data_IF_780624124951
#
_entry.id   IF_780624124951
#
_cell.length_a   1.000
_cell.length_b   1.000
_cell.length_c   1.000
_cell.angle_alpha   90.00
_cell.angle_beta   90.00
_cell.angle_gamma   90.00
#
_symmetry.space_group_name_H-M   'P 1'
#
loop_
_entity.id
_entity.type
_entity.pdbx_description
1 polymer ?
#
# COMPACT_ATOMS: atom_id res chain seq x y z
N UNK A 1 -6.48 -9.85 -16.97
CA UNK A 1 -8.03 -9.07 -15.29
C UNK A 1 -8.97 -8.32 -16.33
N UNK A 2 -9.48 -8.12 -15.83
CA UNK A 2 -11.20 -7.26 -16.25
C UNK A 2 -10.40 -5.57 -16.15
N UNK A 3 -10.76 -5.48 -17.45
CA UNK A 3 -10.38 -3.86 -17.91
C UNK A 3 -10.83 -3.53 -16.93
N UNK A 4 -11.36 -2.81 -16.12
CA UNK A 4 -12.22 -2.01 -14.83
C UNK A 4 -11.28 -2.33 -13.40
N UNK A 5 -10.41 -3.90 -13.51
CA UNK A 5 -9.75 -4.19 -12.25
C UNK A 5 -9.15 -2.93 -11.61
N UNK A 6 -9.52 -2.64 -9.95
CA UNK A 6 -8.49 -1.50 -9.70
C UNK A 6 -7.46 -2.12 -9.16
N UNK A 7 -6.03 -1.25 -9.61
CA UNK A 7 -4.55 -1.91 -9.77
C UNK A 7 -4.01 -0.66 -8.96
N UNK A 8 -2.71 -1.19 -8.01
CA UNK A 8 -1.80 -0.12 -7.22
C UNK A 8 -0.56 -0.46 -8.72
N UNK A 9 0.17 0.22 -9.14
CA UNK A 9 1.00 0.18 -10.29
C UNK A 9 2.44 0.57 -9.20
N UNK A 10 3.52 0.79 -9.39
CA UNK A 10 4.97 0.87 -8.62
C UNK A 10 5.92 0.72 -9.88
N UNK A 11 6.26 2.00 -10.19
CA UNK A 11 7.73 2.10 -11.12
C UNK A 11 8.87 2.06 -10.69
N UNK A 12 10.04 1.83 -11.18
CA UNK A 12 11.30 1.70 -11.10
C UNK A 12 12.31 1.45 -11.57
N UNK A 13 12.33 3.00 -12.31
CA UNK A 13 13.69 2.63 -13.72
C UNK A 13 12.51 1.74 -14.92
N UNK A 14 12.86 0.56 -15.53
CA UNK A 14 12.50 -0.51 -16.15
C UNK A 14 11.94 -1.46 -15.67
N UNK A 15 11.78 -1.18 -13.90
CA UNK A 15 11.09 -2.27 -13.27
C UNK A 15 9.55 -1.99 -13.33
N UNK A 16 8.59 -2.63 -13.21
CA UNK A 16 7.40 -2.17 -12.95
C UNK A 16 6.52 -3.51 -12.20
N UNK A 17 5.68 -2.56 -10.90
CA UNK A 17 4.78 -4.27 -10.41
C UNK A 17 3.48 -3.24 -10.43
N UNK A 18 3.11 -4.06 -10.77
CA UNK A 18 1.65 -3.87 -10.52
C UNK A 18 0.57 -5.03 -9.19
N UNK A 19 0.22 -4.49 -8.33
CA UNK A 19 -0.30 -5.05 -7.40
C UNK A 19 -2.29 -4.68 -8.13
N UNK A 20 -2.90 -5.89 -7.69
CA UNK A 20 -4.69 -6.11 -7.83
C UNK A 20 -4.90 -5.19 -6.25
N UNK A 21 -5.66 -4.40 -6.40
CA UNK A 21 -6.27 -3.77 -5.02
C UNK A 21 -6.96 -4.54 -4.47
N UNK A 22 -7.38 -5.07 -4.26
CA UNK A 22 -8.16 -6.48 -3.82
C UNK A 22 -7.62 -7.30 -2.81
N UNK A 23 -6.15 -7.60 -3.20
CA UNK A 23 -5.49 -8.05 -2.26
C UNK A 23 -4.99 -7.02 -1.25
N UNK A 24 -5.20 -6.27 -0.92
CA UNK A 24 -4.91 -5.38 0.04
C UNK A 24 -6.26 -5.22 1.18
N UNK A 25 -6.74 -5.34 0.68
CA UNK A 25 -7.81 -5.15 1.48
C UNK A 25 -8.09 -6.33 2.48
N UNK A 26 -8.21 -5.85 3.65
CA UNK A 26 -8.37 -6.38 5.19
C UNK A 26 -6.77 -7.58 5.35
N UNK A 27 -6.30 -7.13 4.00
CA UNK A 27 -5.07 -8.21 4.63
C UNK A 27 -3.72 -7.27 5.27
N UNK A 28 -2.84 -8.49 5.23
CA UNK A 28 -1.43 -7.48 5.63
C UNK A 28 -0.71 -6.33 5.01
N UNK A 29 0.27 -5.75 5.64
CA UNK A 29 0.62 -4.79 4.59
C UNK A 29 1.58 -5.50 3.75
N UNK A 30 1.43 -5.93 2.11
CA UNK A 30 2.40 -6.15 1.75
C UNK A 30 3.82 -5.95 1.58
N UNK A 31 4.57 -6.77 1.30
CA UNK A 31 5.85 -6.83 0.93
C UNK A 31 6.30 -6.94 -0.34
N UNK A 32 6.99 -5.88 -1.58
CA UNK A 32 7.26 -6.09 -2.37
C UNK A 32 8.44 -5.08 -3.00
N UNK A 33 9.26 -6.19 -3.74
CA UNK A 33 10.70 -5.31 -4.34
C UNK A 33 10.61 -5.28 -5.76
N UNK A 34 10.66 -4.30 -6.32
CA UNK A 34 10.70 -3.32 -7.18
C UNK A 34 12.26 -2.76 -7.46
N UNK A 35 12.90 -3.28 -8.39
CA UNK A 35 14.44 -3.13 -9.14
C UNK A 35 14.90 -3.57 -7.60
N UNK A 36 15.78 -2.25 -7.11
CA UNK A 36 16.38 -2.88 -5.99
C UNK A 36 15.72 -2.32 -4.52
N UNK A 37 14.68 -1.36 -4.97
CA UNK A 37 13.83 -0.75 -3.79
C UNK A 37 13.37 -2.47 -2.77
N UNK A 38 13.26 -1.83 -1.52
CA UNK A 38 12.34 -2.55 -0.78
C UNK A 38 11.65 -2.19 -0.21
N UNK A 39 10.22 -2.63 -0.90
CA UNK A 39 8.85 -1.62 -0.06
C UNK A 39 7.64 -2.33 0.52
N UNK A 40 7.10 -1.80 1.17
CA UNK A 40 6.24 -2.11 1.76
C UNK A 40 4.25 -1.42 1.47
N UNK A 41 3.29 -2.01 1.20
CA UNK A 41 2.37 -1.19 0.37
C UNK A 41 1.32 -1.37 1.44
N UNK A 42 0.74 -0.43 2.13
CA UNK A 42 -0.21 -0.08 3.19
C UNK A 42 -1.88 -0.20 2.63
N UNK A 43 -2.69 -0.79 3.45
CA UNK A 43 -4.21 -0.24 2.69
C UNK A 43 -4.93 0.58 4.12
N UNK A 44 -5.25 1.50 4.50
CA UNK A 44 -6.25 2.04 5.50
C UNK A 44 -7.43 1.99 5.10
N UNK A 45 -8.19 1.03 5.67
CA UNK A 45 -10.04 1.20 5.64
C UNK A 45 -10.18 2.27 5.49
N UNK A 46 -11.13 3.05 4.79
CA UNK A 46 -12.20 4.44 4.48
C UNK A 46 -13.07 4.23 5.28
N UNK A 47 -13.59 5.36 5.50
CA UNK A 47 -14.84 5.21 6.40
C UNK A 47 -16.02 5.37 4.88
N UNK A 48 -16.57 3.70 5.01
CA UNK A 48 -17.74 3.61 4.24
C UNK A 48 -18.85 4.90 4.07
N UNK A 49 -18.76 5.45 2.80
CA UNK A 49 -19.65 6.73 2.92
C UNK A 49 -20.96 6.30 3.06
N UNK A 50 -21.74 7.05 3.56
CA UNK A 50 -22.86 7.39 4.37
C UNK A 50 -24.16 7.81 3.28
N UNK A 51 -23.61 7.47 1.86
CA UNK A 51 -24.44 8.44 0.76
C UNK A 51 -24.76 7.69 -0.01
N UNK A 52 -24.34 6.04 -0.35
CA UNK A 52 -24.63 4.99 -1.20
C UNK A 52 -25.92 4.33 -0.46
N UNK A 53 -27.17 4.17 0.89
CA UNK A 53 -28.41 3.82 0.90
C UNK A 53 -29.40 3.68 -0.25
N UNK A 54 -29.15 4.70 -1.47
CA UNK A 54 -30.83 5.01 -2.38
C UNK A 54 -29.98 5.57 -3.24
N UNK A 55 -29.67 4.40 -4.74
CA UNK A 55 -29.65 5.27 -5.94
C UNK A 55 -28.13 4.35 -6.73
N UNK A 56 -26.95 3.43 -6.36
CA UNK A 56 -25.76 3.33 -7.24
C UNK A 56 -25.38 2.10 -6.24
N UNK A 57 -25.82 1.06 -6.67
CA UNK A 57 -25.15 -0.29 -6.60
C UNK A 57 -23.60 -0.38 -6.67
N UNK A 58 -23.14 -0.60 -5.64
CA UNK A 58 -22.15 -0.84 -5.20
C UNK A 58 -20.66 0.24 -5.10
N UNK A 59 -21.08 1.04 -3.98
CA UNK A 59 -19.78 1.98 -3.25
C UNK A 59 -18.75 0.92 -2.61
N UNK A 60 -17.91 0.54 -3.40
CA UNK A 60 -16.40 -0.17 -2.99
C UNK A 60 -16.06 1.08 -1.81
N UNK A 61 -15.49 0.21 -0.46
CA UNK A 61 -14.96 1.06 0.18
C UNK A 61 -13.70 1.43 -0.43
N UNK A 62 -13.80 3.14 -0.10
CA UNK A 62 -12.43 3.34 -1.07
C UNK A 62 -11.30 4.12 -0.04
N UNK A 63 -10.58 2.64 0.39
CA UNK A 63 -9.57 2.84 1.51
C UNK A 63 -8.13 3.68 0.83
N UNK A 64 -7.65 4.05 1.46
CA UNK A 64 -6.47 4.80 1.60
C UNK A 64 -5.17 3.70 0.81
N UNK A 65 -4.27 3.64 -0.01
CA UNK A 65 -2.84 3.40 -0.03
C UNK A 65 -2.11 3.76 0.26
N UNK A 66 -0.71 3.39 0.83
CA UNK A 66 0.47 4.12 1.14
C UNK A 66 1.08 3.33 0.67
N UNK A 67 2.41 3.88 0.12
CA UNK A 67 3.98 3.12 -0.44
C UNK A 67 4.79 3.46 -0.21
N UNK A 68 5.54 2.43 1.06
CA UNK A 68 6.99 3.53 1.36
C UNK A 68 8.07 1.94 1.48
N UNK A 69 9.37 2.94 1.32
CA UNK A 69 10.40 2.24 1.56
C UNK A 69 10.32 1.86 2.96
N UNK A 70 10.06 0.48 3.14
CA UNK A 70 10.86 -0.27 4.38
C UNK A 70 12.41 -0.89 5.23
N UNK A 71 12.92 0.53 4.74
CA UNK A 71 14.37 0.47 5.31
C UNK A 71 14.33 1.77 6.01
N UNK A 72 14.84 1.56 7.78
CA UNK A 72 15.09 3.36 8.55
C UNK A 72 16.41 2.55 8.79
N UNK A 73 17.22 3.89 8.63
CA UNK A 73 18.84 3.44 9.50
C UNK A 73 19.48 2.31 8.64
N UNK A 74 19.10 1.61 7.73
CA UNK A 74 19.97 0.50 7.40
C UNK A 74 19.18 -0.56 7.83
N UNK A 75 18.21 -0.99 8.18
CA UNK A 75 17.51 -1.91 9.01
C UNK A 75 16.01 -1.68 8.13
N UNK A 76 16.06 -3.15 7.73
CA UNK A 76 14.62 -3.65 6.90
C UNK A 76 13.96 -4.07 7.87
N UNK A 77 12.65 -3.26 7.73
CA UNK A 77 11.16 -3.59 8.87
C UNK A 77 10.37 -4.51 7.92
N UNK A 78 9.58 -5.10 8.48
CA UNK A 78 8.67 -5.89 8.39
C UNK A 78 7.58 -5.65 9.49
N UNK A 79 6.07 -5.35 8.58
CA UNK A 79 5.00 -4.55 9.33
C UNK A 79 4.02 -5.28 9.37
N UNK A 80 3.05 -5.39 10.52
CA UNK A 80 1.64 -5.95 10.62
C UNK A 80 0.93 -5.45 10.65
N UNK A 81 -0.74 -5.20 10.98
CA UNK A 81 -1.58 -4.38 10.98
C UNK A 81 -1.57 -4.31 12.85
N UNK A 82 -1.40 -3.03 13.47
CA UNK A 82 -1.59 -2.57 14.63
C UNK A 82 -2.67 -2.41 15.21
N UNK A 83 -3.17 -1.98 16.42
CA UNK A 83 -4.34 -1.52 17.05
C UNK A 83 -4.77 0.13 16.43
N UNK A 84 -6.01 0.70 16.56
CA UNK A 84 -6.28 1.85 15.81
C UNK A 84 -5.94 2.07 14.66
N UNK A 85 -6.35 1.15 13.51
CA UNK A 85 -6.01 1.64 11.91
C UNK A 85 -4.27 1.80 11.73
N UNK A 86 -3.48 1.61 12.44
CA UNK A 86 -1.92 1.83 12.36
C UNK A 86 -1.29 0.86 12.47
N UNK A 87 -0.28 0.23 12.34
CA UNK A 87 1.18 -0.59 12.21
C UNK A 87 2.11 -0.87 13.00
N UNK A 88 2.96 -1.93 12.59
CA UNK A 88 3.32 -2.20 14.10
C UNK A 88 4.69 -2.85 13.12
N UNK A 89 6.04 -2.67 13.26
CA UNK A 89 6.87 -3.28 12.74
C UNK A 89 7.83 -4.71 13.70
N UNK A 90 8.48 -5.56 13.23
CA UNK A 90 8.47 -6.85 14.28
C UNK A 90 9.90 -6.86 14.82
N UNK A 91 10.83 -5.87 14.43
CA UNK A 91 12.17 -6.18 14.43
C UNK A 91 12.09 -5.32 15.42
N UNK A 92 11.33 -3.97 15.93
CA UNK A 92 11.53 -3.05 16.92
C UNK A 92 10.47 -3.06 17.97
N UNK A 93 9.39 -3.63 17.48
CA UNK A 93 7.95 -3.29 18.00
C UNK A 93 6.94 -1.85 18.19
N UNK A 94 7.75 -1.19 17.20
CA UNK A 94 7.73 0.45 17.22
C UNK A 94 6.15 0.73 16.97
N UNK A 95 4.98 0.94 16.67
CA UNK A 95 4.08 1.75 16.52
C UNK A 95 4.06 2.72 15.30
N UNK A 96 3.34 2.76 14.19
CA UNK A 96 3.36 3.39 12.98
C UNK A 96 2.19 4.18 12.88
N UNK A 97 1.67 5.39 12.33
CA UNK A 97 0.34 5.81 11.92
C UNK A 97 0.55 5.56 10.09
N UNK A 98 -0.57 5.92 9.81
CA UNK A 98 -0.94 5.46 8.43
C UNK A 98 -0.28 6.54 7.53
N UNK A 99 0.42 7.40 7.82
CA UNK A 99 1.31 8.11 6.88
C UNK A 99 2.89 7.76 6.72
N UNK A 100 3.49 6.97 7.80
CA UNK A 100 4.60 5.83 7.88
C UNK A 100 5.47 6.96 9.28
N UNK A 101 4.85 7.74 9.89
CA UNK A 101 5.51 8.48 11.07
C UNK A 101 5.58 7.26 12.44
N UNK A 102 6.56 7.18 12.73
CA UNK A 102 6.68 6.11 14.15
C UNK A 102 5.93 7.01 15.34
N UNK A 103 4.97 6.77 16.29
CA UNK A 103 4.76 7.52 17.24
C UNK A 103 4.80 6.61 18.58
N UNK A 104 5.56 5.89 18.56
CA UNK A 104 6.22 5.26 19.43
C UNK A 104 6.86 4.01 19.77
N UNK A 105 7.79 3.69 20.63
CA UNK A 105 8.55 2.16 20.36
C UNK A 105 9.66 3.11 19.97
N UNK A 106 10.64 2.14 20.04
CA UNK A 106 12.53 2.25 19.61
C UNK A 106 12.70 3.38 18.25
N UNK A 107 11.68 3.18 17.47
CA UNK A 107 11.86 4.32 16.77
C UNK A 107 11.26 5.25 16.47
N UNK A 108 10.88 5.85 17.54
CA UNK A 108 9.51 6.52 17.79
C UNK A 108 10.14 8.35 17.37
N UNK A 109 9.33 9.07 16.54
CA UNK A 109 10.09 10.12 15.44
C UNK A 109 10.59 10.17 14.06
N UNK A 110 11.02 8.42 14.23
CA UNK A 110 11.03 8.36 12.80
C UNK A 110 10.20 8.27 11.73
N UNK A 111 10.52 8.65 10.40
CA UNK A 111 9.28 8.64 9.65
C UNK A 111 10.12 7.82 8.11
N UNK A 112 8.74 6.68 7.37
CA UNK A 112 9.10 5.82 6.48
C UNK A 112 9.42 7.05 5.00
N UNK A 113 10.18 6.86 4.18
CA UNK A 113 10.34 7.51 2.89
C UNK A 113 9.44 6.92 2.17
N UNK A 114 8.12 7.91 1.79
CA UNK A 114 6.86 7.21 0.76
C UNK A 114 7.68 7.55 -0.17
N UNK A 115 6.71 6.28 -1.46
CA UNK A 115 7.79 5.92 -2.66
C UNK A 115 6.55 6.07 -3.48
N UNK A 116 6.48 6.63 -4.89
CA UNK A 116 5.71 6.88 -5.88
C UNK A 116 4.46 5.88 -6.35
N UNK A 117 3.36 6.16 -6.90
CA UNK A 117 2.79 4.72 -7.09
C UNK A 117 1.71 5.36 -7.09
N UNK A 118 0.71 5.09 -8.25
CA UNK A 118 -0.90 5.16 -8.87
C UNK A 118 -1.70 3.52 -8.81
N UNK A 119 -2.54 4.41 -7.68
CA UNK A 119 -3.79 3.43 -7.18
C UNK A 119 -4.91 4.45 -8.59
N UNK A 120 -5.06 3.25 -9.50
CA UNK A 120 -5.62 3.18 -10.51
C UNK A 120 -6.80 2.16 -11.75
N UNK A 121 -6.95 2.10 -13.02
CA UNK A 121 -7.52 1.08 -13.58
C UNK A 121 -6.12 0.44 -14.14
N UNK A 122 -6.75 -1.06 -14.58
CA UNK A 122 -5.89 -2.03 -14.77
C UNK A 122 -5.27 -1.51 -16.49
N UNK A 123 -6.53 -1.16 -17.03
CA UNK A 123 -6.56 -0.59 -18.61
C UNK A 123 -5.19 0.60 -18.79
N UNK A 124 -6.07 1.43 -17.63
CA UNK A 124 -5.15 3.03 -17.53
C UNK A 124 -3.38 2.51 -17.59
N UNK A 125 -3.16 1.75 -16.65
CA UNK A 125 -1.62 1.04 -16.25
C UNK A 125 -1.00 0.47 -17.28
N UNK A 126 -1.92 -0.82 -17.58
CA UNK A 126 -1.09 -1.56 -18.51
C UNK A 126 -0.71 -1.16 -20.20
N UNK A 127 -1.45 0.18 -20.73
CA UNK A 127 -1.36 0.47 -21.91
C UNK A 127 0.08 1.25 -21.85
N UNK A 128 0.60 1.70 -20.62
CA UNK A 128 1.80 2.33 -20.24
C UNK A 128 3.09 1.28 -19.75
N UNK A 129 3.14 0.57 -19.22
CA UNK A 129 3.62 -0.54 -18.62
C UNK A 129 3.04 -2.13 -19.07
N UNK A 130 2.93 -2.34 -20.30
CA UNK A 130 2.39 -3.81 -20.41
C UNK A 130 3.63 -4.74 -19.76
N UNK A 131 4.47 -4.36 -19.64
CA UNK A 131 5.72 -5.68 -19.28
C UNK A 131 5.67 -5.46 -17.36
N UNK A 132 4.88 -5.13 -16.82
CA UNK A 132 4.69 -5.08 -15.78
C UNK A 132 4.45 -6.79 -14.52
N UNK A 133 5.42 -7.11 -14.05
CA UNK A 133 5.14 -7.99 -12.54
C UNK A 133 3.98 -8.21 -12.27
N UNK A 134 3.04 -8.85 -12.25
CA UNK A 134 1.58 -8.83 -11.44
C UNK A 134 1.59 -9.38 -9.75
N UNK A 135 0.98 -8.73 -8.98
CA UNK A 135 0.91 -9.39 -7.34
C UNK A 135 -0.49 -9.44 -7.02
N UNK A 136 -1.28 -10.63 -6.78
CA UNK A 136 -2.57 -10.76 -6.56
C UNK A 136 -2.72 -11.25 -5.22
#
# INVERSE_FOLDING_TARGET
>A
MPVKERVVGIASGTDHVTIVRRALVGGTPLEVVVGHRQLVVWHKPGQSSAVDADTVAGGAEVGTIGVFLRVVDGRRLRFERGDDGGFRDSETGSQWDVLGNSVAGLLKGKRLTPYQHLDTFWFAWATFHPDTDLVR
#
